data_IF_312003871957
#
_entry.id   IF_312003871957
#
_cell.length_a   1.000
_cell.length_b   1.000
_cell.length_c   1.000
_cell.angle_alpha   90.00
_cell.angle_beta   90.00
_cell.angle_gamma   90.00
#
_symmetry.space_group_name_H-M   'P 1'
#
loop_
_entity.id
_entity.type
_entity.pdbx_description
1 polymer ?
#
# COMPACT_ATOMS: atom_id res chain seq x y z
N UNK A 1 35.75 7.50 12.46
CA UNK A 1 35.31 6.16 12.24
C UNK A 1 33.90 5.58 13.46
N UNK A 2 34.27 5.33 14.81
CA UNK A 2 33.67 5.19 15.72
C UNK A 2 32.27 5.63 15.90
N UNK A 3 32.25 7.25 15.85
CA UNK A 3 30.96 8.29 15.46
C UNK A 3 29.92 7.58 14.64
N UNK A 4 30.57 7.44 13.71
CA UNK A 4 29.85 7.19 12.51
C UNK A 4 29.09 5.44 12.59
N UNK A 5 29.90 4.72 13.12
CA UNK A 5 29.92 3.18 13.62
C UNK A 5 28.34 3.66 14.55
N UNK A 6 29.26 3.62 15.72
CA UNK A 6 28.18 4.27 16.71
C UNK A 6 26.58 5.08 16.47
N UNK A 7 26.58 5.90 15.84
CA UNK A 7 25.70 6.79 15.21
C UNK A 7 24.72 5.50 14.34
N UNK A 8 25.40 4.90 13.50
CA UNK A 8 24.54 4.17 12.48
C UNK A 8 23.85 2.84 13.55
N UNK A 9 24.62 2.40 14.42
CA UNK A 9 23.92 1.15 14.75
C UNK A 9 23.02 1.40 16.08
N UNK A 10 23.34 3.15 16.51
CA UNK A 10 21.91 3.61 16.92
C UNK A 10 20.74 3.69 16.03
N UNK A 11 21.00 4.00 15.17
CA UNK A 11 19.63 4.47 13.97
C UNK A 11 19.08 2.74 13.84
N UNK A 12 19.49 2.73 13.50
CA UNK A 12 19.11 1.05 13.09
C UNK A 12 18.48 0.05 14.23
N UNK A 13 18.97 0.45 15.42
CA UNK A 13 18.45 -0.33 17.07
C UNK A 13 17.34 0.57 16.77
N UNK A 14 16.96 1.97 16.72
CA UNK A 14 15.89 2.79 16.75
C UNK A 14 15.19 2.24 15.67
N UNK A 15 15.60 2.06 14.35
CA UNK A 15 14.32 0.95 13.71
C UNK A 15 13.56 -0.19 13.90
N UNK A 16 14.09 -0.71 15.15
CA UNK A 16 13.67 -1.86 15.31
C UNK A 16 12.88 -1.92 16.30
N UNK A 17 11.64 -2.78 16.94
CA UNK A 17 10.68 -3.05 17.55
C UNK A 17 11.09 -3.02 19.38
N UNK A 18 12.46 -3.47 19.03
CA UNK A 18 13.55 -3.64 20.53
C UNK A 18 13.22 -1.82 21.15
N UNK A 19 13.33 -0.86 20.46
CA UNK A 19 13.01 0.24 20.68
C UNK A 19 11.87 1.17 21.43
N UNK A 20 10.69 -0.06 20.75
CA UNK A 20 9.25 0.81 21.01
C UNK A 20 9.02 1.59 22.58
N UNK A 21 9.36 0.80 23.44
CA UNK A 21 9.61 1.64 25.07
C UNK A 21 10.19 2.74 25.16
N UNK A 22 10.95 2.94 24.72
CA UNK A 22 11.95 4.35 24.45
C UNK A 22 11.28 5.47 23.48
N UNK A 23 10.53 4.88 22.40
CA UNK A 23 9.39 5.79 21.70
C UNK A 23 8.56 6.30 22.60
N UNK A 24 7.77 5.22 22.86
CA UNK A 24 6.62 5.50 24.07
C UNK A 24 6.99 6.30 25.21
N UNK A 25 8.37 6.02 26.02
CA UNK A 25 8.81 7.18 27.09
C UNK A 25 8.96 8.65 26.50
N UNK A 26 9.40 8.59 25.32
CA UNK A 26 9.96 10.31 24.95
C UNK A 26 8.67 10.67 24.07
N UNK A 27 7.96 10.18 23.70
CA UNK A 27 6.80 10.67 23.13
C UNK A 27 7.24 11.01 21.57
N UNK A 28 8.82 10.62 21.03
CA UNK A 28 8.88 10.77 19.99
C UNK A 28 8.10 9.75 18.70
N UNK A 29 7.50 8.76 19.32
CA UNK A 29 6.17 8.53 18.42
C UNK A 29 5.60 9.39 17.36
N UNK A 30 5.17 10.72 18.42
CA UNK A 30 4.73 11.96 17.16
C UNK A 30 5.60 12.61 16.40
N UNK A 31 6.89 12.31 16.14
CA UNK A 31 8.11 13.14 15.41
C UNK A 31 7.44 12.00 14.06
N UNK A 32 7.80 11.10 14.50
CA UNK A 32 8.66 9.66 13.31
C UNK A 32 6.81 9.07 13.11
N UNK A 33 6.30 9.28 11.84
CA UNK A 33 5.02 8.10 11.67
C UNK A 33 5.27 6.70 11.42
N UNK A 34 6.91 6.57 11.38
CA UNK A 34 7.30 4.94 11.30
C UNK A 34 8.88 5.30 11.54
N UNK A 35 8.73 4.16 13.39
CA UNK A 35 10.39 3.71 13.15
C UNK A 35 11.60 3.95 11.96
N UNK A 36 10.85 2.69 11.11
CA UNK A 36 12.17 2.53 10.06
C UNK A 36 12.82 3.81 9.14
N UNK A 37 12.26 4.90 9.55
CA UNK A 37 12.50 6.37 9.06
C UNK A 37 13.91 6.80 9.47
N UNK A 38 14.20 6.15 10.82
CA UNK A 38 15.77 5.99 11.20
C UNK A 38 16.87 5.45 10.97
N UNK A 39 16.56 4.44 9.20
CA UNK A 39 17.10 4.07 8.31
C UNK A 39 17.79 4.83 7.89
N UNK A 40 16.98 6.20 7.57
CA UNK A 40 17.72 7.34 6.28
C UNK A 40 18.57 8.22 7.08
N UNK A 41 18.29 8.14 8.26
CA UNK A 41 19.66 8.55 9.15
C UNK A 41 20.96 7.86 9.17
N UNK A 42 21.10 6.53 9.03
CA UNK A 42 21.96 6.08 9.59
C UNK A 42 22.42 5.56 7.83
N UNK A 43 22.04 6.22 6.56
CA UNK A 43 22.60 6.18 5.30
C UNK A 43 23.87 6.83 5.19
N UNK A 44 23.39 8.11 5.70
CA UNK A 44 25.03 8.76 5.12
C UNK A 44 25.94 8.06 5.91
N UNK A 45 25.66 7.65 7.56
CA UNK A 45 26.97 7.31 8.42
C UNK A 45 27.17 5.87 7.95
N UNK A 46 26.88 4.96 7.45
CA UNK A 46 27.58 3.80 6.46
C UNK A 46 28.03 3.97 5.55
N UNK A 47 27.52 5.27 4.30
CA UNK A 47 28.19 5.76 3.36
C UNK A 47 30.04 6.16 4.03
N UNK A 48 30.05 6.92 4.83
CA UNK A 48 31.06 7.35 5.50
C UNK A 48 32.16 6.38 6.20
N UNK A 49 31.38 4.91 6.40
CA UNK A 49 32.01 3.88 7.03
C UNK A 49 32.74 3.24 5.78
N UNK A 50 31.65 3.01 5.01
CA UNK A 50 31.81 1.91 3.87
C UNK A 50 33.04 3.03 3.11
N UNK A 51 33.34 4.27 2.59
CA UNK A 51 34.12 4.97 2.15
C UNK A 51 35.47 5.36 3.06
N UNK A 52 35.55 5.00 4.16
CA UNK A 52 37.17 4.55 5.29
C UNK A 52 37.77 3.07 5.15
N UNK A 53 36.60 2.38 4.40
CA UNK A 53 37.28 0.77 4.31
C UNK A 53 38.54 0.42 3.82
N UNK A 54 38.56 1.46 2.46
CA UNK A 54 40.33 1.43 1.81
C UNK A 54 41.02 1.71 3.34
N UNK A 55 41.24 3.09 3.84
CA UNK A 55 42.32 3.40 5.02
C UNK A 55 42.47 2.29 5.47
N UNK A 56 40.86 1.15 6.20
CA UNK A 56 42.04 0.21 7.02
C UNK A 56 41.72 -1.30 6.49
N UNK A 57 41.66 -1.17 5.39
CA UNK A 57 42.00 -2.64 4.31
C UNK A 57 42.96 -1.97 3.30
N UNK A 58 44.11 -1.70 3.11
CA UNK A 58 44.69 -1.48 2.14
C UNK A 58 44.31 -2.31 0.99
N UNK A 59 44.12 -3.88 0.55
CA UNK A 59 43.92 -4.43 -0.56
C UNK A 59 42.35 -4.16 -0.91
N UNK A 60 41.59 -3.14 -0.75
CA UNK A 60 40.63 -2.24 -1.01
C UNK A 60 40.88 -1.21 -2.08
N UNK A 61 42.00 -0.83 -1.88
CA UNK A 61 42.66 0.88 -2.49
C UNK A 61 42.62 0.21 -4.21
N UNK A 62 42.55 -0.95 -4.48
CA UNK A 62 42.90 -1.36 -5.99
C UNK A 62 41.41 -0.84 -6.97
N UNK A 63 41.25 -0.09 -8.16
CA UNK A 63 40.43 0.09 -8.69
C UNK A 63 39.74 -1.68 -8.90
N UNK A 64 40.56 -2.35 -9.43
CA UNK A 64 39.65 -3.78 -9.60
C UNK A 64 38.74 -4.48 -8.57
N UNK A 65 39.21 -3.35 -7.55
CA UNK A 65 38.50 -4.18 -6.07
C UNK A 65 37.39 -3.50 -6.03
N UNK A 66 37.52 -1.62 -5.96
CA UNK A 66 35.80 -1.15 -6.19
C UNK A 66 35.28 -1.83 -7.59
N UNK A 67 35.67 -1.94 -8.53
CA UNK A 67 34.89 -1.99 -9.90
C UNK A 67 34.46 -3.34 -9.45
N UNK A 68 34.80 -4.41 -8.83
CA UNK A 68 34.00 -5.71 -8.00
C UNK A 68 33.14 -5.27 -6.94
N UNK A 69 33.01 -4.38 -6.18
CA UNK A 69 32.59 -4.10 -5.34
C UNK A 69 31.20 -3.74 -5.58
N UNK A 70 31.14 -2.31 -6.69
CA UNK A 70 30.24 -1.93 -6.68
C UNK A 70 29.29 -2.78 -8.05
N UNK A 71 29.88 -4.13 -8.67
CA UNK A 71 29.52 -4.11 -9.53
C UNK A 71 28.49 -5.03 -9.12
N UNK A 72 28.75 -6.08 -7.31
CA UNK A 72 28.37 -6.77 -6.47
C UNK A 72 27.42 -6.26 -5.85
N UNK A 73 27.15 -4.76 -5.25
CA UNK A 73 26.29 -3.61 -5.17
C UNK A 73 25.05 -3.70 -6.09
N UNK A 74 25.31 -3.58 -7.11
CA UNK A 74 24.18 -3.22 -7.93
C UNK A 74 23.57 -4.75 -8.56
N UNK A 75 24.72 -5.71 -8.30
CA UNK A 75 23.27 -6.86 -8.61
C UNK A 75 22.81 -7.34 -7.52
N UNK A 76 23.12 -6.97 -6.42
CA UNK A 76 22.59 -7.13 -5.46
C UNK A 76 21.12 -6.34 -4.98
N UNK A 77 21.36 -5.57 -5.54
CA UNK A 77 20.10 -4.38 -5.69
C UNK A 77 18.91 -4.86 -6.98
N UNK A 78 19.66 -5.74 -7.81
CA UNK A 78 18.63 -6.22 -8.84
C UNK A 78 17.70 -6.83 -8.55
N UNK A 79 17.22 -7.60 -7.45
CA UNK A 79 16.52 -8.17 -7.31
C UNK A 79 15.34 -7.41 -6.16
N UNK A 80 15.87 -6.36 -5.75
CA UNK A 80 14.94 -5.24 -4.98
C UNK A 80 14.24 -4.22 -6.18
N UNK A 81 15.19 -4.09 -7.64
CA UNK A 81 14.72 -2.97 -8.28
C UNK A 81 13.61 -3.83 -9.17
N UNK A 82 13.43 -5.26 -9.33
CA UNK A 82 12.65 -5.60 -10.35
C UNK A 82 11.40 -5.41 -9.52
N UNK A 83 9.85 -5.33 -9.78
CA UNK A 83 8.77 -5.39 -9.34
C UNK A 83 8.47 -7.22 -10.02
N UNK A 84 8.56 -7.95 -8.79
CA UNK A 84 7.87 -9.23 -9.36
C UNK A 84 5.90 -8.63 -9.51
N UNK A 85 6.07 -9.11 -11.18
CA UNK A 85 4.14 -9.12 -10.96
C UNK A 85 3.56 -10.59 -11.26
N UNK A 86 3.08 -10.74 -10.31
CA UNK A 86 2.31 -12.25 -10.46
C UNK A 86 0.98 -11.71 -11.17
N UNK A 87 1.50 -12.89 -12.52
CA UNK A 87 0.50 -12.78 -13.39
C UNK A 87 -0.31 -13.98 -13.42
N UNK A 88 -1.98 -14.05 -13.26
CA UNK A 88 -2.28 -15.57 -12.98
C UNK A 88 -3.86 -15.16 -14.23
N UNK A 89 -4.22 -16.61 -14.52
CA UNK A 89 -5.50 -16.32 -15.37
C UNK A 89 -6.24 -15.92 -14.47
N UNK A 90 -7.22 -15.22 -15.05
CA UNK A 90 -8.50 -15.22 -14.66
C UNK A 90 -9.20 -15.88 -14.02
N UNK A 91 -9.97 -16.38 -13.37
CA UNK A 91 -10.70 -17.12 -12.27
C UNK A 91 -12.05 -17.00 -13.39
N UNK A 92 -12.23 -18.30 -13.88
CA UNK A 92 -13.67 -18.67 -15.01
C UNK A 92 -14.52 -17.54 -14.46
N UNK A 93 -15.26 -17.04 -12.68
CA UNK A 93 -16.13 -16.45 -11.96
C UNK A 93 -15.45 -15.17 -11.57
N UNK A 94 -14.81 -14.21 -11.71
CA UNK A 94 -14.56 -13.54 -10.62
C UNK A 94 -15.88 -12.80 -10.04
N UNK A 95 -15.40 -12.03 -8.99
CA UNK A 95 -16.82 -11.56 -7.71
C UNK A 95 -17.12 -10.89 -8.85
N UNK A 96 -16.77 -9.96 -9.49
CA UNK A 96 -17.25 -8.98 -10.73
C UNK A 96 -16.52 -8.36 -11.47
N UNK A 97 -16.97 -7.81 -12.12
CA UNK A 97 -16.17 -6.82 -13.44
C UNK A 97 -16.56 -5.72 -13.27
N UNK A 98 -15.63 -4.80 -13.87
CA UNK A 98 -15.79 -3.51 -13.94
C UNK A 98 -15.53 -2.88 -15.11
N UNK A 99 -16.25 -1.76 -15.94
CA UNK A 99 -15.91 -1.15 -17.06
C UNK A 99 -15.78 -2.06 -17.85
N UNK A 100 -16.85 -3.04 -18.01
CA UNK A 100 -17.30 -3.69 -19.34
C UNK A 100 -15.78 -4.86 -19.35
N UNK A 101 -15.66 -5.40 -17.98
CA UNK A 101 -14.91 -5.93 -18.33
C UNK A 101 -13.03 -5.68 -18.34
N UNK A 102 -13.20 -4.46 -18.19
CA UNK A 102 -11.82 -4.21 -17.64
C UNK A 102 -11.11 -4.22 -16.37
N UNK A 103 -11.71 -4.45 -15.47
CA UNK A 103 -11.35 -4.86 -14.24
C UNK A 103 -12.01 -6.20 -13.45
N UNK A 104 -11.40 -6.78 -13.24
CA UNK A 104 -12.00 -8.26 -12.69
C UNK A 104 -11.80 -7.93 -11.09
N UNK A 105 -12.61 -8.18 -10.36
CA UNK A 105 -12.45 -8.22 -8.37
C UNK A 105 -12.40 -9.76 -8.68
N UNK A 106 -10.94 -9.81 -7.93
CA UNK A 106 -11.14 -11.66 -7.22
C UNK A 106 -11.91 -11.99 -6.21
N UNK A 107 -11.40 -11.01 -5.18
CA UNK A 107 -12.07 -11.58 -4.07
C UNK A 107 -11.63 -10.05 -3.10
N UNK A 108 -13.25 -9.75 -2.20
CA UNK A 108 -13.40 -8.62 -1.39
C UNK A 108 -13.75 -9.02 -0.01
N UNK A 109 -13.36 -8.63 0.93
CA UNK A 109 -13.87 -8.95 2.57
C UNK A 109 -13.89 -7.88 2.97
N UNK A 110 -14.78 -7.57 4.33
CA UNK A 110 -14.88 -6.40 4.65
C UNK A 110 -14.87 -6.58 6.11
N UNK A 111 -14.70 -6.64 6.75
CA UNK A 111 -14.12 -6.49 8.29
C UNK A 111 -14.51 -5.64 9.34
N UNK A 112 -14.98 -5.39 10.03
CA UNK A 112 -15.43 -4.46 11.16
C UNK A 112 -14.77 -4.23 12.33
N UNK A 113 -13.96 -3.32 12.78
CA UNK A 113 -13.48 -3.10 14.37
C UNK A 113 -14.51 -2.45 15.05
N UNK A 114 -14.53 -2.56 16.48
CA UNK A 114 -15.47 -1.52 17.18
C UNK A 114 -14.80 -0.57 18.14
N UNK A 115 -13.25 -0.91 18.49
CA UNK A 115 -12.93 0.09 18.98
C UNK A 115 -11.38 0.38 18.44
N UNK A 116 -10.58 1.60 17.71
CA UNK A 116 -11.84 2.42 17.08
C UNK A 116 -12.52 1.97 15.96
N UNK A 117 -13.95 2.50 16.14
CA UNK A 117 -15.08 1.91 14.97
C UNK A 117 -14.55 1.93 13.46
N UNK A 118 -14.06 1.26 13.09
CA UNK A 118 -13.64 1.12 11.60
C UNK A 118 -13.76 0.00 11.27
N UNK A 119 -14.50 0.18 9.32
CA UNK A 119 -14.49 -0.97 8.31
C UNK A 119 -12.85 -0.77 7.70
N UNK A 120 -12.26 -2.11 7.43
CA UNK A 120 -11.46 -2.53 6.76
C UNK A 120 -11.66 -3.15 5.17
N UNK A 121 -11.78 -2.80 4.13
CA UNK A 121 -11.89 -3.62 3.14
C UNK A 121 -10.54 -4.11 2.46
N UNK A 122 -10.53 -5.19 2.50
CA UNK A 122 -9.45 -5.73 1.64
C UNK A 122 -9.94 -6.41 0.32
N UNK A 123 -8.94 -6.35 -0.73
CA UNK A 123 -9.54 -6.28 -2.32
C UNK A 123 -8.48 -6.82 -2.88
N UNK A 124 -8.64 -7.54 -4.08
CA UNK A 124 -7.84 -8.36 -4.86
C UNK A 124 -8.31 -8.43 -6.11
N UNK A 125 -7.85 -7.76 -7.25
CA UNK A 125 -8.45 -7.30 -8.46
C UNK A 125 -7.03 -7.40 -9.66
N UNK A 126 -7.74 -7.76 -10.87
CA UNK A 126 -6.75 -8.00 -12.34
C UNK A 126 -7.33 -6.94 -13.13
N UNK A 127 -6.31 -6.46 -13.77
CA UNK A 127 -6.43 -5.48 -15.26
C UNK A 127 -6.96 -7.19 -16.01
N UNK A 128 -7.65 -6.75 -16.96
CA UNK A 128 -8.24 -7.96 -18.29
C UNK A 128 -7.52 -7.02 -19.22
N UNK A 129 -7.35 -5.82 -19.33
CA UNK A 129 -6.87 -4.85 -20.53
C UNK A 129 -6.33 -3.74 -20.11
N UNK A 130 -5.70 -3.23 -20.63
CA UNK A 130 -5.09 -1.90 -20.55
C UNK A 130 -6.03 -0.99 -20.78
N UNK A 131 -5.83 -0.05 -19.16
CA UNK A 131 -6.65 1.09 -18.64
C UNK A 131 -6.29 2.17 -19.53
N UNK A 132 -7.18 3.59 -20.29
CA UNK A 132 -6.87 4.49 -20.44
C UNK A 132 -7.14 5.36 -19.57
N UNK A 133 -7.02 5.25 -18.58
CA UNK A 133 -7.66 6.25 -17.30
C UNK A 133 -7.06 5.83 -16.44
N UNK A 134 -6.72 6.56 -15.48
CA UNK A 134 -6.25 6.61 -13.71
C UNK A 134 -7.40 7.11 -13.13
N UNK A 135 -8.31 5.35 -12.87
CA UNK A 135 -9.31 5.65 -12.16
C UNK A 135 -9.17 5.84 -10.48
N UNK A 136 -9.95 6.24 -9.85
CA UNK A 136 -10.17 6.43 -8.26
C UNK A 136 -11.30 4.91 -7.89
N UNK A 137 -10.80 4.42 -6.80
CA UNK A 137 -11.72 3.83 -6.15
C UNK A 137 -12.66 4.88 -4.71
N UNK A 138 -13.77 4.36 -4.56
CA UNK A 138 -14.82 5.01 -3.64
C UNK A 138 -15.15 3.54 -2.81
N UNK A 139 -14.46 3.53 -1.25
CA UNK A 139 -15.33 2.44 -0.49
C UNK A 139 -16.32 3.43 0.49
N UNK A 140 -17.87 2.87 0.69
CA UNK A 140 -18.51 3.51 1.04
C UNK A 140 -19.29 2.82 2.28
N UNK A 141 -19.44 3.44 3.53
CA UNK A 141 -20.36 2.80 4.07
C UNK A 141 -21.83 3.49 4.35
N UNK A 142 -22.66 2.67 4.27
CA UNK A 142 -24.44 2.87 4.30
C UNK A 142 -25.29 2.83 4.82
N UNK A 143 -26.05 3.58 5.79
CA UNK A 143 -26.90 3.50 6.94
C UNK A 143 -27.94 3.51 5.79
N UNK A 144 -29.19 2.03 6.57
CA UNK A 144 -30.80 2.29 5.92
C UNK A 144 -30.95 1.55 4.38
N UNK A 145 -31.78 1.59 4.14
CA UNK A 145 -32.72 0.90 2.97
C UNK A 145 -33.35 1.98 1.57
N UNK A 146 -32.94 1.52 0.27
CA UNK A 146 -33.87 2.11 -0.29
C UNK A 146 -33.80 3.97 -0.34
N UNK A 147 -35.05 4.13 -0.24
CA UNK A 147 -34.95 5.88 -0.64
C UNK A 147 -34.04 6.45 0.67
N UNK A 148 -34.52 5.60 2.01
CA UNK A 148 -33.78 6.00 3.48
C UNK A 148 -32.15 6.21 3.38
N UNK A 149 -31.34 5.35 2.39
CA UNK A 149 -30.23 5.00 2.45
C UNK A 149 -29.14 6.60 2.69
N UNK A 150 -28.81 6.44 3.52
CA UNK A 150 -27.57 7.52 3.69
C UNK A 150 -26.21 6.61 3.86
N UNK A 151 -25.14 7.93 2.85
CA UNK A 151 -23.68 7.40 3.35
C UNK A 151 -23.59 8.01 4.45
N UNK A 152 -23.03 7.20 5.82
CA UNK A 152 -22.29 7.56 6.83
C UNK A 152 -21.31 7.78 6.83
N UNK A 153 -20.09 6.99 5.66
CA UNK A 153 -18.73 7.68 5.90
C UNK A 153 -18.51 6.84 4.38
N UNK A 154 -16.97 7.55 4.12
CA UNK A 154 -16.59 7.16 2.85
C UNK A 154 -15.26 7.82 2.55
N UNK A 155 -14.38 6.81 1.76
CA UNK A 155 -13.27 7.19 1.18
C UNK A 155 -13.43 7.38 -0.58
N UNK A 156 -12.53 8.36 -1.32
CA UNK A 156 -12.40 8.04 -2.07
C UNK A 156 -10.72 8.90 -2.43
N UNK A 157 -10.26 7.29 -2.90
CA UNK A 157 -9.02 7.69 -3.74
C UNK A 157 -8.03 6.83 -4.63
N UNK A 158 -7.09 7.04 -5.28
CA UNK A 158 -6.22 6.68 -5.98
C UNK A 158 -5.91 4.99 -5.15
N UNK A 159 -6.04 4.28 -6.45
CA UNK A 159 -5.63 2.71 -5.89
C UNK A 159 -4.27 2.61 -5.45
N UNK A 160 -3.81 2.08 -4.91
CA UNK A 160 -2.12 1.68 -4.44
C UNK A 160 -1.16 3.06 -3.64
N UNK A 161 -2.36 3.90 -3.11
CA UNK A 161 -2.38 5.21 -2.77
C UNK A 161 -1.31 6.25 -3.79
N UNK A 162 -2.23 5.97 -5.48
CA UNK A 162 -1.23 6.80 -6.32
C UNK A 162 0.03 6.63 -6.61
N UNK A 163 0.58 5.47 -6.15
CA UNK A 163 2.16 5.15 -6.45
C UNK A 163 2.02 4.06 -7.57
N UNK A 164 1.15 3.37 -8.37
CA UNK A 164 0.96 3.12 -9.51
C UNK A 164 -0.13 3.47 -9.89
N UNK A 165 -0.31 4.42 -10.86
CA UNK A 165 -1.29 4.94 -11.85
C UNK A 165 -2.31 3.72 -12.41
N UNK A 166 -3.46 3.72 -12.83
CA UNK A 166 -4.09 2.45 -13.12
C UNK A 166 -4.12 2.15 -14.66
N UNK A 167 -3.42 3.03 -15.20
CA UNK A 167 -3.00 3.32 -16.88
C UNK A 167 -1.48 2.36 -17.18
N UNK A 168 -0.67 2.35 -15.61
CA UNK A 168 0.18 1.41 -15.78
C UNK A 168 0.19 0.12 -15.62
N UNK A 169 -1.31 -0.22 -14.99
CA UNK A 169 -0.77 -1.93 -14.78
C UNK A 169 -0.98 -2.59 -15.89
N UNK A 170 -0.39 -3.88 -15.80
CA UNK A 170 -0.26 -4.70 -16.92
C UNK A 170 -1.53 -5.85 -16.80
N UNK A 171 -2.14 -5.69 -17.92
CA UNK A 171 -3.29 -7.09 -18.18
C UNK A 171 -3.23 -8.59 -17.74
N UNK A 172 -3.58 -8.98 -16.51
CA UNK A 172 -3.21 -10.06 -16.09
C UNK A 172 -2.49 -10.23 -14.50
N UNK A 173 -1.85 -9.14 -14.53
CA UNK A 173 -1.65 -8.70 -12.85
C UNK A 173 -1.90 -9.00 -11.93
N UNK A 174 -2.16 -9.47 -10.70
CA UNK A 174 -2.44 -9.52 -9.46
C UNK A 174 -2.41 -8.26 -8.29
N UNK A 175 -3.15 -7.83 -8.03
CA UNK A 175 -3.29 -6.27 -7.05
C UNK A 175 -3.78 -6.56 -6.41
N UNK A 176 -3.40 -6.43 -4.67
CA UNK A 176 -4.05 -6.08 -3.69
C UNK A 176 -3.97 -5.26 -2.85
N UNK A 177 -5.02 -4.23 -2.24
CA UNK A 177 -4.49 -3.76 -1.41
C UNK A 177 -5.79 -3.35 0.09
N UNK A 178 -6.12 -2.80 0.72
CA UNK A 178 -7.04 -2.80 2.10
C UNK A 178 -6.81 -1.12 2.51
N UNK A 179 -8.04 -0.94 2.31
CA UNK A 179 -8.88 -0.01 2.57
C UNK A 179 -9.45 0.26 3.92
N UNK A 180 -9.54 1.59 4.26
CA UNK A 180 -9.77 2.21 5.99
C UNK A 180 -10.65 3.03 5.90
N UNK A 181 -11.83 2.40 6.23
CA UNK A 181 -13.11 3.29 6.58
C UNK A 181 -13.45 4.04 7.92
N UNK A 182 -13.10 5.11 8.42
CA UNK A 182 -13.38 5.42 9.88
C UNK A 182 -14.97 5.47 9.97
N UNK A 183 -15.68 4.57 11.01
CA UNK A 183 -16.58 4.53 11.53
C UNK A 183 -17.53 5.82 12.75
N UNK A 184 -16.33 6.25 13.25
CA UNK A 184 -16.65 6.79 14.59
C UNK A 184 -17.77 8.01 14.57
N UNK A 185 -18.16 8.21 13.75
CA UNK A 185 -19.41 8.92 13.28
C UNK A 185 -20.76 8.67 12.51
N UNK A 186 -20.62 7.22 12.46
CA UNK A 186 -21.28 5.78 12.26
C UNK A 186 -22.56 5.57 13.26
N UNK A 187 -24.12 5.63 12.92
CA UNK A 187 -25.25 5.32 13.92
C UNK A 187 -24.57 3.85 14.81
N UNK A 188 -24.50 3.51 15.69
CA UNK A 188 -24.07 2.12 16.05
C UNK A 188 -25.28 1.21 15.79
N UNK A 189 -26.53 1.43 16.01
CA UNK A 189 -27.19 0.46 16.12
C UNK A 189 -27.88 0.45 14.82
N UNK A 190 -27.59 0.85 13.46
CA UNK A 190 -27.48 0.58 11.95
C UNK A 190 -27.00 -0.37 11.08
N UNK A 191 -27.61 -1.09 10.72
CA UNK A 191 -26.75 -2.42 9.92
C UNK A 191 -26.24 -1.61 8.90
N UNK A 192 -25.20 -1.48 8.37
CA UNK A 192 -24.12 -1.08 7.60
C UNK A 192 -24.29 -1.83 6.55
N UNK A 193 -24.48 -1.60 5.53
CA UNK A 193 -23.66 -2.10 3.89
C UNK A 193 -22.59 -1.29 3.51
N UNK A 194 -21.80 -2.18 2.74
CA UNK A 194 -20.95 -1.24 2.06
C UNK A 194 -20.87 -1.18 0.87
N UNK A 195 -20.43 -0.47 0.17
CA UNK A 195 -20.28 0.11 -1.21
C UNK A 195 -19.25 0.16 -1.82
N UNK A 196 -18.67 -0.86 -2.81
CA UNK A 196 -17.15 -0.11 -3.50
C UNK A 196 -17.78 -0.23 -5.12
N UNK A 197 -16.51 0.54 -5.55
CA UNK A 197 -16.47 0.55 -6.99
C UNK A 197 -15.30 1.78 -7.42
N UNK A 198 -15.14 2.23 -8.99
CA UNK A 198 -14.07 2.65 -9.21
C UNK A 198 -15.26 4.06 -10.50
N UNK A 199 -14.77 4.80 -10.34
CA UNK A 199 -14.93 6.09 -10.79
C UNK A 199 -13.40 6.94 -11.63
N UNK A 200 -14.54 7.71 -12.81
CA UNK A 200 -13.30 9.07 -13.30
C UNK A 200 -13.45 10.07 -12.80
N UNK A 201 -12.66 10.45 -11.79
CA UNK A 201 -12.04 11.27 -10.98
C UNK A 201 -12.77 13.20 -11.73
N UNK A 202 -12.34 13.37 -12.70
CA UNK A 202 -12.50 14.66 -13.49
C UNK A 202 -14.15 14.90 -13.63
N UNK A 203 -14.97 13.73 -13.90
CA UNK A 203 -16.66 13.72 -14.18
C UNK A 203 -17.20 13.07 -13.11
N UNK A 204 -16.76 12.40 -12.01
CA UNK A 204 -17.97 11.51 -11.27
C UNK A 204 -18.16 10.16 -11.75
N UNK A 205 -18.23 9.70 -12.82
CA UNK A 205 -19.04 8.84 -13.72
C UNK A 205 -18.18 7.49 -13.14
N UNK A 206 -18.98 6.39 -12.70
CA UNK A 206 -18.53 5.40 -12.17
C UNK A 206 -18.64 4.71 -13.10
N UNK A 207 -17.57 3.47 -13.09
CA UNK A 207 -17.50 2.46 -13.87
C UNK A 207 -19.01 1.22 -13.56
N UNK A 208 -19.58 1.07 -14.49
CA UNK A 208 -20.69 0.09 -14.47
C UNK A 208 -19.80 -1.39 -14.06
N UNK A 209 -20.54 -1.86 -12.96
CA UNK A 209 -20.32 -3.30 -12.54
C UNK A 209 -21.15 -4.46 -13.32
N UNK A 210 -20.92 -5.79 -13.42
CA UNK A 210 -21.54 -6.60 -13.68
C UNK A 210 -22.50 -7.68 -13.04
N UNK A 211 -22.01 -6.89 -11.44
CA UNK A 211 -22.79 -7.81 -10.64
C UNK A 211 -22.65 -6.59 -9.11
N UNK A 212 -24.01 -6.34 -9.11
CA UNK A 212 -24.10 -5.30 -8.06
C UNK A 212 -24.89 -4.57 -8.38
N UNK A 213 -25.30 -3.39 -8.13
CA UNK A 213 -26.27 -2.32 -8.48
C UNK A 213 -25.83 -0.91 -9.69
N UNK A 214 -25.85 -1.52 -10.45
CA UNK A 214 -25.09 -0.75 -11.71
C UNK A 214 -23.87 -0.01 -11.90
N UNK A 215 -23.59 0.78 -10.68
CA UNK A 215 -22.25 1.39 -10.95
C UNK A 215 -21.44 1.25 -9.41
N UNK A 216 -21.78 -0.25 -8.74
CA UNK A 216 -21.32 -0.20 -7.51
C UNK A 216 -21.31 -1.90 -6.86
N UNK A 217 -20.74 -2.22 -6.48
CA UNK A 217 -21.01 -3.61 -5.59
C UNK A 217 -21.38 -3.33 -4.53
N UNK A 218 -22.18 -4.21 -3.64
CA UNK A 218 -22.50 -4.26 -2.38
C UNK A 218 -21.78 -5.27 -1.91
N UNK A 219 -21.41 -4.84 -0.54
CA UNK A 219 -20.62 -6.03 0.35
C UNK A 219 -21.29 -5.73 1.18
N UNK A 220 -21.31 -6.97 1.87
CA UNK A 220 -21.49 -7.55 3.46
C UNK A 220 -20.51 -7.58 4.45
N UNK A 221 -20.56 -6.73 5.71
CA UNK A 221 -19.41 -6.92 6.53
C UNK A 221 -19.60 -7.83 7.60
N UNK A 222 -18.62 -8.36 8.01
CA UNK A 222 -18.38 -9.45 8.77
C UNK A 222 -17.83 -9.17 10.08
#
# INVERSE_FOLDING_TARGET
LWFALAGALTCILLATALSAPLWQLTAADRLLTYPWQMLLLALPLLAALAGALPVVLPDLRTPATWTVLVALTVLASYAYLTTEFTTATPPDRPLATFGRNQIALLDAQVTTQPDPAAAHLAVTWQPLAPLDFDYSVFFQAVAGEGADAQVVAQIDVQPLAGARPATSWRPGEILTETYTLDLRNAPADAPLRYYFGYYDWRDGRRLPVDRGLDDKLVLDGE
#
